data_IF_816511006103
#
_entry.id   IF_816511006103
#
_cell.length_a   1.000
_cell.length_b   1.000
_cell.length_c   1.000
_cell.angle_alpha   90.00
_cell.angle_beta   90.00
_cell.angle_gamma   90.00
#
_symmetry.space_group_name_H-M   'P 1'
#
loop_
_entity.id
_entity.type
_entity.pdbx_description
1 polymer ?
#
# COMPACT_ATOMS: atom_id res chain seq x y z
N UNK A 1 37.50 13.91 -24.39
CA UNK A 1 36.06 13.89 -24.14
C UNK A 1 35.23 15.02 -24.52
N UNK A 2 34.14 14.62 -25.35
CA UNK A 2 33.18 15.34 -25.45
C UNK A 2 32.52 16.03 -24.46
N UNK A 3 32.74 17.29 -23.93
CA UNK A 3 31.64 17.60 -22.74
C UNK A 3 29.97 17.71 -22.79
N UNK A 4 29.42 16.60 -22.66
CA UNK A 4 28.02 16.36 -22.21
C UNK A 4 27.29 17.50 -21.59
N UNK A 5 26.70 18.23 -22.12
CA UNK A 5 25.89 19.13 -21.54
C UNK A 5 25.07 18.72 -20.85
N UNK A 6 24.36 19.24 -19.06
CA UNK A 6 23.55 19.09 -18.36
C UNK A 6 22.16 18.70 -18.87
N UNK A 7 21.56 19.50 -19.32
CA UNK A 7 20.31 18.85 -20.45
C UNK A 7 20.48 17.50 -20.99
N UNK A 8 21.68 17.52 -21.65
CA UNK A 8 22.03 16.00 -22.74
C UNK A 8 21.78 14.74 -20.99
N UNK A 9 22.51 14.90 -20.30
CA UNK A 9 22.56 13.89 -18.97
C UNK A 9 20.99 13.85 -18.82
N UNK A 10 20.30 14.68 -18.68
CA UNK A 10 18.71 14.58 -18.04
C UNK A 10 17.91 14.11 -19.14
N UNK A 11 18.34 14.01 -20.17
CA UNK A 11 17.55 13.39 -21.70
C UNK A 11 18.07 12.17 -21.53
N UNK A 12 19.23 11.66 -21.56
CA UNK A 12 20.00 10.59 -21.54
C UNK A 12 19.19 9.69 -20.02
N UNK A 13 19.80 9.98 -19.11
CA UNK A 13 19.15 9.32 -18.07
C UNK A 13 17.39 9.09 -18.10
N UNK A 14 16.72 10.01 -18.22
CA UNK A 14 15.56 9.84 -18.41
C UNK A 14 14.78 8.47 -19.81
N UNK A 15 15.70 9.06 -20.78
CA UNK A 15 15.41 8.00 -21.86
C UNK A 15 15.76 6.63 -21.42
N UNK A 16 16.95 6.65 -20.89
CA UNK A 16 17.25 5.20 -19.69
C UNK A 16 16.44 4.68 -19.05
N UNK A 17 15.71 5.17 -17.97
CA UNK A 17 15.01 4.97 -17.20
C UNK A 17 13.64 4.16 -17.81
N UNK A 18 12.76 5.24 -18.73
CA UNK A 18 11.67 5.18 -19.69
C UNK A 18 12.22 3.51 -20.57
N UNK A 19 12.85 3.24 -21.08
CA UNK A 19 13.38 2.50 -21.52
C UNK A 19 13.62 1.27 -20.78
N UNK A 20 14.06 1.05 -19.89
CA UNK A 20 14.25 0.16 -18.98
C UNK A 20 12.74 -0.52 -18.51
N UNK A 21 11.79 0.55 -18.14
CA UNK A 21 10.41 0.14 -17.24
C UNK A 21 9.54 -0.22 -18.58
N UNK A 22 9.96 0.21 -20.46
CA UNK A 22 8.60 -0.14 -21.51
C UNK A 22 9.72 -1.19 -21.78
N UNK A 23 10.52 -1.57 -22.07
CA UNK A 23 11.43 -2.32 -22.84
C UNK A 23 11.71 -3.91 -21.65
N UNK A 24 11.58 -4.32 -20.47
CA UNK A 24 11.62 -5.25 -19.71
C UNK A 24 10.15 -5.76 -19.26
N UNK A 25 9.21 -6.05 -19.98
CA UNK A 25 7.77 -6.64 -18.98
C UNK A 25 7.86 -7.72 -18.42
N UNK A 26 9.26 -8.55 -18.67
CA UNK A 26 8.87 -9.79 -18.52
C UNK A 26 9.26 -10.63 -16.78
N UNK A 27 9.36 -9.11 -15.86
CA UNK A 27 8.89 -9.76 -14.63
C UNK A 27 7.82 -8.94 -14.07
N UNK A 28 7.28 -7.73 -14.43
CA UNK A 28 6.50 -6.82 -13.74
C UNK A 28 4.92 -7.57 -13.65
N UNK A 29 4.88 -8.46 -14.86
CA UNK A 29 3.54 -9.38 -14.50
C UNK A 29 3.55 -9.81 -13.04
N UNK A 30 4.67 -10.70 -13.07
CA UNK A 30 4.90 -11.26 -11.52
C UNK A 30 4.91 -10.67 -10.62
N UNK A 31 5.22 -8.97 -10.18
CA UNK A 31 4.89 -8.14 -8.90
C UNK A 31 3.31 -7.97 -9.43
N UNK A 32 3.16 -7.39 -10.01
CA UNK A 32 1.55 -6.96 -10.55
C UNK A 32 0.48 -7.90 -10.05
N UNK A 33 0.85 -9.46 -10.29
CA UNK A 33 -0.25 -10.40 -9.68
C UNK A 33 -0.06 -10.98 -8.37
N UNK A 34 0.55 -10.61 -7.28
CA UNK A 34 0.64 -10.33 -5.88
C UNK A 34 -0.64 -10.16 -6.06
N UNK A 35 -1.81 -10.45 -5.83
CA UNK A 35 -3.27 -10.33 -5.46
C UNK A 35 -3.11 -9.74 -3.86
N UNK A 36 -3.44 -8.26 -3.99
CA UNK A 36 -3.87 -7.75 -3.15
C UNK A 36 -4.69 -8.89 -2.35
N UNK A 37 -4.66 -9.47 -1.22
CA UNK A 37 -5.56 -10.05 -0.27
C UNK A 37 -6.88 -9.00 0.18
N UNK A 38 -7.25 -9.12 -0.70
CA UNK A 38 -8.41 -7.78 -0.79
C UNK A 38 -8.56 -7.23 0.84
N UNK A 39 -8.39 -6.23 1.18
CA UNK A 39 -8.22 -5.85 2.40
C UNK A 39 -9.52 -5.36 2.69
N UNK A 40 -10.31 -6.39 3.03
CA UNK A 40 -11.74 -6.38 3.27
C UNK A 40 -12.04 -5.43 4.74
N UNK A 41 -12.21 -4.56 4.43
CA UNK A 41 -13.01 -3.59 4.97
C UNK A 41 -14.74 -3.63 4.72
N UNK A 42 -14.81 -5.20 4.90
CA UNK A 42 -16.29 -5.05 5.45
C UNK A 42 -17.00 -4.59 6.30
N UNK A 43 -17.65 -3.65 5.80
CA UNK A 43 -18.54 -2.73 6.82
C UNK A 43 -19.45 -3.51 7.45
N UNK A 44 -19.28 -4.14 8.68
CA UNK A 44 -19.79 -5.21 9.39
C UNK A 44 -20.76 -4.76 10.69
N UNK A 45 -21.47 -2.82 10.56
CA UNK A 45 -21.60 -2.67 11.55
C UNK A 45 -20.94 -2.33 13.03
N UNK A 46 -19.89 -1.55 13.00
CA UNK A 46 -18.97 -1.43 13.91
C UNK A 46 -19.61 -0.96 14.94
N UNK A 47 -19.35 -0.99 16.25
CA UNK A 47 -19.70 -0.07 17.93
C UNK A 47 -18.35 0.37 18.61
N UNK A 48 -18.44 1.45 18.53
CA UNK A 48 -17.59 2.73 19.03
C UNK A 48 -17.66 1.71 20.80
N UNK A 49 -15.89 1.55 21.01
CA UNK A 49 -15.87 1.19 22.47
C UNK A 49 -14.65 2.13 23.02
N UNK A 50 -14.43 1.60 24.60
CA UNK A 50 -13.08 2.02 24.85
C UNK A 50 -12.11 1.05 25.14
N UNK A 51 -10.79 0.79 24.74
CA UNK A 51 -10.12 -0.22 25.41
C UNK A 51 -9.79 -0.54 26.72
N UNK A 52 -9.62 -1.59 27.55
CA UNK A 52 -10.09 -1.40 28.45
C UNK A 52 -8.69 -2.04 29.64
N UNK A 53 -7.48 -1.91 28.95
CA UNK A 53 -6.38 -2.70 28.75
C UNK A 53 -5.55 -1.04 30.03
N UNK A 54 -5.31 -0.46 29.67
CA UNK A 54 -4.76 0.43 30.44
C UNK A 54 -5.33 1.79 30.93
N UNK A 55 -4.63 2.64 31.71
CA UNK A 55 -5.45 4.09 31.81
C UNK A 55 -5.48 4.93 30.60
N UNK A 56 -5.01 4.72 29.55
CA UNK A 56 -4.72 5.22 28.20
C UNK A 56 -6.09 5.19 27.44
N UNK A 57 -7.47 4.95 27.84
CA UNK A 57 -8.59 4.89 27.73
C UNK A 57 -8.43 5.27 25.94
N UNK A 58 -7.92 4.92 25.21
CA UNK A 58 -7.90 4.78 23.38
C UNK A 58 -9.43 4.35 23.06
N UNK A 59 -10.18 5.54 22.10
CA UNK A 59 -11.02 4.66 21.44
C UNK A 59 -11.11 3.60 20.28
N UNK A 60 -11.62 3.23 20.23
CA UNK A 60 -11.72 1.42 19.12
C UNK A 60 -13.05 1.61 18.84
N UNK A 61 -13.10 1.21 17.65
CA UNK A 61 -13.93 0.40 16.42
C UNK A 61 -14.16 -0.70 16.50
N UNK A 62 -15.06 -1.61 17.33
CA UNK A 62 -14.97 -3.08 17.07
C UNK A 62 -16.14 -3.44 16.13
N UNK A 63 -15.41 -4.47 15.24
CA UNK A 63 -16.18 -4.91 14.17
C UNK A 63 -16.64 -6.44 14.68
N UNK A 64 -18.04 -7.26 15.09
CA UNK A 64 -18.22 -8.35 15.03
C UNK A 64 -19.27 -9.08 14.28
N UNK A 65 -19.12 -10.36 14.38
CA UNK A 65 -20.33 -10.94 13.54
C UNK A 65 -20.83 -12.17 14.37
N UNK A 66 -21.89 -12.28 14.12
CA UNK A 66 -22.63 -13.42 15.31
C UNK A 66 -22.08 -12.86 16.85
N UNK A 67 -21.75 -13.84 17.56
CA UNK A 67 -20.97 -13.84 18.70
C UNK A 67 -19.27 -13.64 19.10
N UNK A 68 -18.99 -13.08 17.81
CA UNK A 68 -17.34 -13.38 17.67
C UNK A 68 -16.67 -11.84 17.15
N UNK A 69 -15.84 -11.58 18.03
CA UNK A 69 -15.16 -9.74 17.86
C UNK A 69 -14.27 -10.45 16.74
N UNK A 70 -14.42 -10.17 15.23
CA UNK A 70 -13.21 -10.30 14.25
C UNK A 70 -12.24 -9.20 13.97
N UNK A 71 -12.75 -8.15 14.29
CA UNK A 71 -11.32 -6.86 14.45
C UNK A 71 -12.21 -5.65 15.16
N UNK A 72 -10.54 -5.03 15.91
CA UNK A 72 -10.62 -3.95 16.65
C UNK A 72 -9.45 -2.96 16.03
N UNK A 73 -10.28 -1.63 15.08
CA UNK A 73 -9.22 -0.71 15.09
C UNK A 73 -9.32 0.42 15.65
N UNK A 74 -8.42 1.66 15.92
CA UNK A 74 -8.44 2.78 16.72
C UNK A 74 -7.89 3.99 16.13
#
# INVERSE_FOLDING_TARGET
MQSISRRNFIKLGGATTAGFFFLKPLEIEKGLKASSRGFSLKRIGEVVSICAYCAGGCGVLVGAEGSRVVSIEG
#
